data_IF_248162818140
#
_entry.id   IF_248162818140
#
_cell.length_a   1.000
_cell.length_b   1.000
_cell.length_c   1.000
_cell.angle_alpha   90.00
_cell.angle_beta   90.00
_cell.angle_gamma   90.00
#
_symmetry.space_group_name_H-M   'P 1'
#
loop_
_entity.id
_entity.type
_entity.pdbx_description
1 polymer ?
#
# COMPACT_ATOMS: atom_id res chain seq x y z
N UNK A 1 -33.12 -31.32 -25.23
CA UNK A 1 -32.07 -30.16 -25.41
C UNK A 1 -31.84 -29.26 -24.82
N UNK A 2 -31.00 -29.06 -23.52
CA UNK A 2 -30.21 -30.05 -22.68
C UNK A 2 -30.46 -30.71 -21.54
N UNK A 3 -30.47 -31.60 -20.86
CA UNK A 3 -30.47 -32.31 -19.55
C UNK A 3 -29.04 -32.60 -19.05
N UNK A 4 -27.92 -31.94 -19.42
CA UNK A 4 -26.35 -32.32 -19.19
C UNK A 4 -25.87 -31.37 -18.21
N UNK A 5 -26.41 -31.13 -16.92
CA UNK A 5 -25.42 -29.89 -16.22
C UNK A 5 -24.99 -31.17 -15.56
N UNK A 6 -23.97 -31.66 -15.82
CA UNK A 6 -22.76 -31.83 -14.94
C UNK A 6 -22.62 -31.76 -13.71
N UNK A 7 -23.51 -32.19 -12.88
CA UNK A 7 -22.96 -31.79 -11.54
C UNK A 7 -21.58 -33.13 -11.56
N UNK A 8 -20.41 -32.13 -11.61
CA UNK A 8 -19.03 -32.47 -10.80
C UNK A 8 -19.41 -32.48 -9.37
N UNK A 9 -20.41 -33.39 -8.90
CA UNK A 9 -21.05 -33.01 -7.11
C UNK A 9 -19.74 -34.07 -6.34
N UNK A 10 -19.12 -34.72 -7.00
CA UNK A 10 -17.90 -35.53 -6.25
C UNK A 10 -16.76 -35.51 -6.25
N UNK A 11 -16.11 -34.12 -6.88
CA UNK A 11 -14.74 -33.83 -6.68
C UNK A 11 -14.76 -33.13 -5.16
N UNK A 12 -14.21 -33.81 -3.94
CA UNK A 12 -13.14 -33.51 -3.13
C UNK A 12 -12.17 -32.45 -3.11
N UNK A 13 -13.13 -31.13 -2.85
CA UNK A 13 -12.61 -29.56 -2.35
C UNK A 13 -11.81 -29.43 -0.94
N UNK A 14 -10.41 -29.34 -1.28
CA UNK A 14 -10.05 -28.37 -0.11
C UNK A 14 -9.65 -27.31 0.24
N UNK A 15 -10.38 -26.60 1.59
CA UNK A 15 -10.15 -25.38 1.65
C UNK A 15 -8.62 -24.93 2.18
N UNK A 16 -8.53 -23.97 1.54
CA UNK A 16 -6.68 -23.75 1.64
C UNK A 16 -6.99 -22.04 2.28
N UNK A 17 -5.41 -21.81 2.97
CA UNK A 17 -5.41 -20.40 3.54
C UNK A 17 -6.05 -19.20 2.09
N UNK A 18 -6.42 -18.23 2.89
CA UNK A 18 -6.66 -17.21 1.84
C UNK A 18 -5.38 -16.93 1.17
N UNK A 19 -4.23 -16.68 2.01
CA UNK A 19 -2.89 -16.52 1.08
C UNK A 19 -2.57 -17.18 0.08
N UNK A 20 -3.05 -18.31 -0.04
CA UNK A 20 -2.79 -19.40 -1.01
C UNK A 20 -3.01 -18.97 -2.75
N UNK A 21 -4.24 -18.71 -3.01
CA UNK A 21 -4.12 -17.85 -4.64
C UNK A 21 -3.24 -16.94 -4.89
N UNK A 22 -2.99 -16.06 -3.86
CA UNK A 22 -1.57 -15.14 -4.20
C UNK A 22 0.00 -15.31 -4.34
N UNK A 23 0.36 -16.13 -3.32
CA UNK A 23 1.27 -16.83 -3.38
C UNK A 23 1.76 -18.18 -4.67
N UNK A 24 0.82 -18.89 -4.44
CA UNK A 24 0.90 -20.38 -5.78
C UNK A 24 0.25 -19.64 -7.20
N UNK A 25 -0.85 -19.47 -7.34
CA UNK A 25 -1.31 -18.73 -9.02
C UNK A 25 -1.00 -17.35 -9.07
N UNK A 26 -0.12 -16.19 -8.31
CA UNK A 26 -0.28 -15.04 -8.48
C UNK A 26 -0.98 -14.78 -8.83
N UNK A 27 -2.48 -14.65 -8.66
CA UNK A 27 -3.83 -14.00 -8.68
C UNK A 27 -4.11 -12.92 -7.36
N UNK A 28 -4.94 -12.20 -7.54
CA UNK A 28 -5.15 -10.80 -6.71
C UNK A 28 -6.18 -11.60 -6.69
N UNK A 29 -6.73 -11.50 -4.77
CA UNK A 29 -7.16 -12.22 -4.30
C UNK A 29 -8.68 -11.52 -3.10
N UNK A 30 -8.42 -9.99 -3.21
CA UNK A 30 -9.11 -9.14 -3.18
C UNK A 30 -8.17 -8.31 -1.58
N UNK A 31 -8.27 -7.26 -0.92
CA UNK A 31 -7.74 -6.80 0.55
C UNK A 31 -8.35 -7.43 1.61
N UNK A 32 -7.83 -6.98 2.72
CA UNK A 32 -8.36 -7.04 3.86
C UNK A 32 -8.68 -5.40 4.48
N UNK A 33 -9.50 -5.46 4.85
CA UNK A 33 -9.43 -4.14 6.25
C UNK A 33 -8.92 -4.59 7.52
N UNK A 34 -8.03 -3.18 8.34
CA UNK A 34 -8.12 -3.36 9.15
C UNK A 34 -8.03 -1.71 9.70
N UNK A 35 -8.73 -1.42 11.04
CA UNK A 35 -9.06 -0.78 11.78
C UNK A 35 -7.63 -0.19 12.53
N UNK A 36 -7.11 1.09 12.79
CA UNK A 36 -6.36 1.50 13.77
C UNK A 36 -6.51 2.37 14.02
N UNK A 37 -6.31 2.72 15.69
CA UNK A 37 -6.78 3.96 16.03
C UNK A 37 -5.84 5.43 16.13
N UNK A 38 -4.58 5.01 15.39
CA UNK A 38 -3.20 6.59 15.27
C UNK A 38 -2.73 5.95 14.21
N UNK A 39 -1.70 6.38 13.71
CA UNK A 39 -1.27 6.04 12.44
C UNK A 39 0.40 5.36 13.63
N UNK A 40 0.67 5.30 14.78
CA UNK A 40 1.57 4.49 15.34
C UNK A 40 1.31 2.88 15.48
N UNK A 41 0.00 2.90 15.94
CA UNK A 41 -0.51 1.42 15.64
C UNK A 41 -0.69 0.75 14.47
N UNK A 42 -0.34 1.47 13.23
CA UNK A 42 -0.72 1.15 12.07
C UNK A 42 0.58 0.41 11.80
N UNK A 43 1.85 0.68 12.16
CA UNK A 43 2.97 0.41 12.52
C UNK A 43 3.13 -0.91 13.01
N UNK A 44 3.05 -0.11 14.99
CA UNK A 44 3.15 -1.49 15.78
C UNK A 44 2.01 -3.00 15.66
N UNK A 45 0.86 -2.63 14.85
CA UNK A 45 0.11 -3.89 15.30
C UNK A 45 0.25 -4.67 13.69
N UNK A 46 1.58 -4.15 13.10
CA UNK A 46 1.11 -5.16 11.67
C UNK A 46 0.87 -6.29 11.61
N UNK A 47 0.00 -6.98 10.72
CA UNK A 47 -0.48 -8.54 10.96
C UNK A 47 0.76 -9.47 10.61
N UNK A 48 1.71 -8.75 9.80
CA UNK A 48 2.92 -9.47 9.06
C UNK A 48 4.74 -9.61 9.56
N UNK A 49 4.67 -10.94 9.71
CA UNK A 49 5.77 -11.44 10.67
C UNK A 49 7.14 -10.65 9.66
N UNK A 50 8.12 -9.79 10.40
CA UNK A 50 8.78 -8.65 10.60
C UNK A 50 8.83 -7.33 10.16
N UNK A 51 7.08 -7.36 9.94
CA UNK A 51 6.51 -5.91 9.98
C UNK A 51 6.09 -5.43 8.61
N UNK A 52 6.13 -4.28 8.42
CA UNK A 52 6.55 -3.51 7.07
C UNK A 52 7.70 -3.39 7.27
N UNK A 53 8.35 -3.89 5.65
CA UNK A 53 9.80 -3.70 5.74
C UNK A 53 10.19 -2.58 5.09
N UNK A 54 9.22 -2.03 4.25
CA UNK A 54 9.78 -0.66 3.66
C UNK A 54 8.21 0.40 3.51
N UNK A 55 8.57 1.83 4.16
CA UNK A 55 7.26 2.40 4.27
C UNK A 55 7.30 4.14 3.73
N UNK A 56 6.43 3.93 3.41
CA UNK A 56 6.31 4.74 1.95
C UNK A 56 5.13 6.37 2.45
N UNK A 57 5.11 7.48 2.87
CA UNK A 57 4.50 8.35 2.92
C UNK A 57 4.28 8.83 1.74
N UNK A 58 3.14 9.34 1.26
CA UNK A 58 2.74 10.31 0.44
C UNK A 58 2.55 11.84 0.80
N UNK A 59 3.36 13.04 0.04
CA UNK A 59 2.57 14.13 0.72
C UNK A 59 3.13 15.39 -0.45
N UNK A 60 2.16 16.57 -0.65
CA UNK A 60 2.94 17.40 -1.86
C UNK A 60 4.18 18.26 -1.13
N UNK A 61 4.36 17.79 0.00
CA UNK A 61 5.85 18.30 0.61
C UNK A 61 6.73 16.88 0.32
N UNK A 62 6.84 16.02 0.29
CA UNK A 62 7.80 14.99 -0.15
C UNK A 62 8.34 15.22 -1.37
N UNK A 63 9.47 14.64 -1.55
CA UNK A 63 10.42 14.51 -2.83
C UNK A 63 9.93 14.55 -3.69
N UNK A 64 10.29 14.87 -4.97
CA UNK A 64 9.90 14.63 -6.12
C UNK A 64 10.58 13.61 -7.02
N UNK A 65 10.53 12.50 -7.53
CA UNK A 65 11.32 11.67 -8.00
C UNK A 65 10.79 11.14 -9.32
N UNK A 66 11.06 10.45 -10.45
CA UNK A 66 10.34 10.46 -11.60
C UNK A 66 9.84 8.70 -11.33
N UNK A 67 8.73 8.34 -11.57
CA UNK A 67 8.58 7.16 -10.97
C UNK A 67 9.78 6.02 -11.86
N UNK A 68 10.03 6.50 -12.66
CA UNK A 68 11.16 5.74 -13.91
C UNK A 68 12.35 5.70 -13.01
N UNK A 69 12.77 6.51 -12.26
CA UNK A 69 13.73 7.07 -11.59
C UNK A 69 14.16 6.55 -10.01
N UNK A 70 12.78 6.23 -9.69
CA UNK A 70 12.33 5.38 -8.19
C UNK A 70 12.78 3.97 -8.13
N UNK A 71 14.04 4.40 -7.38
CA UNK A 71 14.22 2.90 -7.00
C UNK A 71 14.19 2.60 -5.91
N UNK A 72 13.61 1.28 -5.40
CA UNK A 72 13.18 0.70 -3.84
C UNK A 72 13.99 -0.28 -3.84
N UNK A 73 14.19 -0.46 -2.54
CA UNK A 73 15.21 -1.94 -2.27
C UNK A 73 14.23 -2.93 -2.04
N UNK A 74 14.79 -4.33 -2.17
CA UNK A 74 14.33 -5.50 -2.13
C UNK A 74 13.24 -5.38 -0.88
N UNK A 75 12.05 -5.65 -0.86
CA UNK A 75 10.97 -5.52 -0.15
C UNK A 75 10.15 -7.02 0.26
N UNK A 76 9.01 -6.89 1.46
CA UNK A 76 7.86 -8.29 1.48
C UNK A 76 6.79 -7.78 1.92
N UNK A 77 7.08 -6.52 3.06
CA UNK A 77 5.91 -5.95 2.79
C UNK A 77 6.06 -4.82 2.60
N UNK A 78 5.39 -3.62 1.80
CA UNK A 78 5.35 -2.29 1.51
C UNK A 78 4.11 -1.93 2.06
N UNK A 79 3.90 -1.05 2.89
CA UNK A 79 3.02 0.12 3.44
C UNK A 79 3.47 1.54 2.86
N UNK A 80 1.92 1.85 2.07
CA UNK A 80 2.22 3.00 1.44
C UNK A 80 0.87 3.72 2.22
N UNK A 81 1.07 5.11 3.04
CA UNK A 81 0.72 5.32 3.89
C UNK A 81 -0.07 6.95 3.08
N UNK A 82 -1.25 7.31 3.07
CA UNK A 82 -2.27 8.55 2.69
C UNK A 82 -2.79 9.47 3.58
N UNK A 83 -2.52 10.50 3.62
CA UNK A 83 -2.82 11.48 4.59
C UNK A 83 -4.50 11.96 4.09
N UNK A 84 -5.03 12.49 5.22
CA UNK A 84 -6.10 13.62 4.52
C UNK A 84 -6.65 14.55 4.21
N UNK A 85 -7.39 16.07 4.68
CA UNK A 85 -7.01 16.92 4.39
C UNK A 85 -5.95 17.71 4.86
N UNK A 86 -5.60 17.52 5.98
CA UNK A 86 -4.16 17.72 6.76
C UNK A 86 -3.03 17.29 6.67
N UNK A 87 -3.14 16.29 5.81
CA UNK A 87 -1.66 15.34 5.25
C UNK A 87 -1.90 14.10 6.35
N UNK A 88 -0.28 13.35 6.37
CA UNK A 88 0.26 12.62 7.60
C UNK A 88 0.69 13.42 8.61
N UNK A 89 0.89 14.85 8.12
CA UNK A 89 1.92 15.38 9.38
C UNK A 89 0.58 16.10 10.53
N UNK A 90 -0.71 15.63 10.53
CA UNK A 90 -1.48 15.94 11.15
C UNK A 90 -1.96 14.68 12.19
N UNK A 91 -1.78 13.44 11.07
CA UNK A 91 -1.84 12.44 11.88
C UNK A 91 -0.46 12.22 12.90
N UNK A 92 0.28 12.77 12.54
CA UNK A 92 1.57 12.67 13.17
C UNK A 92 1.66 13.48 14.54
N UNK A 93 0.91 14.45 14.76
CA UNK A 93 0.97 15.69 15.49
C UNK A 93 0.11 15.21 16.65
N UNK A 94 -1.18 14.59 15.76
CA UNK A 94 -2.23 14.38 16.61
C UNK A 94 -2.21 12.52 17.89
N UNK A 95 -0.63 12.06 17.07
CA UNK A 95 -0.37 10.61 17.87
C UNK A 95 1.01 10.99 18.96
N UNK A 96 0.41 10.97 20.17
CA UNK A 96 1.49 11.47 21.35
C UNK A 96 2.63 10.11 21.32
N UNK A 97 3.03 8.82 20.55
CA UNK A 97 4.18 8.25 20.38
C UNK A 97 4.66 9.04 19.22
N UNK A 98 4.76 10.09 18.91
CA UNK A 98 4.74 10.45 17.27
C UNK A 98 5.30 12.28 17.14
N UNK A 99 4.36 12.52 18.11
CA UNK A 99 4.30 13.98 17.99
C UNK A 99 5.52 15.18 18.49
N UNK A 100 5.52 15.74 17.37
CA UNK A 100 6.80 16.61 17.23
C UNK A 100 7.89 16.09 16.32
N UNK A 101 7.49 14.98 15.61
CA UNK A 101 9.07 14.20 14.94
C UNK A 101 8.43 14.44 13.18
N UNK A 102 9.43 14.94 12.62
CA UNK A 102 9.38 14.96 11.22
C UNK A 102 8.85 14.19 10.50
N UNK A 103 7.92 14.18 10.15
CA UNK A 103 6.75 13.01 8.48
C UNK A 103 8.36 12.07 7.97
N UNK A 104 9.41 12.51 7.58
CA UNK A 104 10.51 12.13 7.22
C UNK A 104 11.35 11.26 7.79
N UNK A 105 11.09 11.50 8.96
CA UNK A 105 11.81 10.57 10.41
C UNK A 105 10.80 9.93 10.79
N UNK A 106 10.06 9.17 9.72
CA UNK A 106 9.13 8.63 10.23
C UNK A 106 8.57 7.06 9.70
N UNK A 107 8.75 7.96 7.94
CA UNK A 107 8.93 7.28 6.60
C UNK A 107 10.53 6.47 5.80
N UNK A 108 10.48 5.39 5.07
CA UNK A 108 11.17 5.54 4.62
C UNK A 108 11.68 6.09 3.44
N UNK A 109 10.43 6.47 2.75
CA UNK A 109 10.51 8.03 1.50
C UNK A 109 9.33 8.72 1.95
N UNK A 110 8.91 9.57 1.65
CA UNK A 110 8.17 10.72 2.02
C UNK A 110 8.59 11.58 0.51
N UNK A 111 7.43 10.85 -0.43
CA UNK A 111 7.07 10.84 -1.83
C UNK A 111 6.05 12.46 -2.28
N UNK A 112 5.91 13.07 -3.31
CA UNK A 112 5.42 13.75 -4.10
C UNK A 112 4.97 13.06 -5.33
N UNK A 113 3.70 12.47 -6.02
CA UNK A 113 3.54 11.68 -6.48
C UNK A 113 3.19 12.43 -7.71
N UNK A 114 2.54 13.64 -7.44
CA UNK A 114 1.88 14.68 -8.41
C UNK A 114 2.69 16.04 -8.44
N UNK A 115 3.76 16.16 -8.40
CA UNK A 115 4.04 17.32 -8.91
C UNK A 115 3.74 18.00 -9.40
N UNK A 116 3.78 19.66 -9.71
CA UNK A 116 3.29 20.53 -10.17
C UNK A 116 1.61 19.93 -10.61
N UNK A 117 0.77 19.67 -9.25
CA UNK A 117 -0.65 19.24 -9.18
C UNK A 117 -1.05 20.81 -9.65
N UNK A 118 -2.13 20.96 -10.61
CA UNK A 118 -2.85 22.24 -11.11
C UNK A 118 -4.13 22.70 -9.78
N UNK A 119 -4.45 21.76 -9.31
CA UNK A 119 -4.77 21.94 -8.06
C UNK A 119 -4.75 22.44 -6.39
N UNK A 120 -5.06 23.07 -6.12
CA UNK A 120 -4.26 23.35 -4.49
C UNK A 120 -4.14 22.06 -3.55
N UNK A 121 -5.54 20.72 -4.14
CA UNK A 121 -5.46 19.67 -3.24
C UNK A 121 -5.84 18.80 -3.89
N UNK A 122 -5.59 17.71 -3.90
CA UNK A 122 -5.55 16.61 -4.39
C UNK A 122 -6.13 15.85 -3.03
N UNK A 123 -7.30 15.30 -3.67
CA UNK A 123 -8.44 14.49 -2.58
C UNK A 123 -7.73 13.06 -2.03
N UNK A 124 -7.86 12.48 -1.05
CA UNK A 124 -7.15 11.33 -0.79
C UNK A 124 -7.59 9.90 -1.61
N UNK A 125 -8.80 10.01 -2.39
CA UNK A 125 -9.23 9.14 -3.14
C UNK A 125 -8.94 9.39 -4.80
N UNK A 126 -8.27 10.79 -5.22
CA UNK A 126 -7.92 11.02 -6.25
C UNK A 126 -6.16 10.37 -6.04
N UNK A 127 -6.03 11.09 -5.24
CA UNK A 127 -4.22 10.91 -4.47
C UNK A 127 -3.70 8.82 -4.68
N UNK A 128 -4.92 8.43 -4.01
CA UNK A 128 -4.51 6.85 -3.78
C UNK A 128 -4.14 6.33 -5.47
N UNK A 129 -5.15 6.81 -6.43
CA UNK A 129 -5.16 5.82 -8.05
C UNK A 129 -3.78 7.11 -8.67
N UNK A 130 -3.50 7.75 -8.20
CA UNK A 130 -2.35 8.79 -8.80
C UNK A 130 -0.97 7.43 -8.44
N UNK A 131 -1.07 7.49 -7.14
CA UNK A 131 0.14 7.03 -6.14
C UNK A 131 0.66 5.66 -6.68
N UNK A 132 -0.63 5.18 -6.62
CA UNK A 132 -0.55 3.20 -7.10
C UNK A 132 -0.31 3.25 -8.70
N UNK A 133 -0.47 4.02 -9.43
CA UNK A 133 -0.29 4.36 -11.04
C UNK A 133 1.39 4.55 -10.97
N UNK A 134 1.84 5.81 -10.22
CA UNK A 134 3.22 6.06 -10.14
C UNK A 134 4.14 4.86 -8.92
N UNK A 135 3.87 4.09 -8.80
CA UNK A 135 4.45 3.47 -8.03
C UNK A 135 4.97 1.82 -8.76
N UNK A 136 3.46 1.83 -9.87
CA UNK A 136 3.57 0.64 -10.80
C UNK A 136 5.00 0.49 -11.28
N UNK A 137 5.80 0.85 -11.99
CA UNK A 137 6.76 0.80 -12.08
C UNK A 137 8.19 0.27 -11.54
N UNK A 138 8.10 0.98 -10.48
CA UNK A 138 8.98 1.08 -8.95
C UNK A 138 9.25 -0.40 -8.24
N UNK A 139 7.93 -1.21 -8.26
CA UNK A 139 7.48 -1.79 -7.52
C UNK A 139 7.90 -2.85 -8.25
N UNK A 140 7.31 -3.19 -9.45
CA UNK A 140 7.05 -4.34 -10.93
C UNK A 140 9.01 -4.45 -10.61
N UNK A 141 9.75 -3.60 -10.67
CA UNK A 141 11.41 -3.44 -11.23
C UNK A 141 11.81 -4.51 -9.93
N UNK A 142 11.25 -4.28 -8.77
CA UNK A 142 11.95 -5.14 -7.34
C UNK A 142 11.18 -6.54 -7.70
N UNK A 143 10.01 -7.00 -7.76
CA UNK A 143 9.52 -7.82 -8.38
C UNK A 143 9.78 -8.83 -9.30
N UNK A 144 10.35 -8.61 -10.09
CA UNK A 144 11.19 -8.81 -11.61
C UNK A 144 10.30 -9.32 -12.14
N UNK A 145 8.89 -8.34 -12.40
CA UNK A 145 7.69 -8.70 -13.24
C UNK A 145 7.86 -7.34 -14.51
N UNK A 146 8.70 -7.88 -15.75
CA UNK A 146 8.86 -7.24 -16.60
C UNK A 146 7.32 -6.69 -17.65
#
# INVERSE_FOLDING_TARGET
>A
MGTDRHLESDIPHKVVSTSTPRKVAGMYWGYKVRYAPNISSVFKDCPYKGGYDHIIGTSEHGISVRSSELTLPPFTNLLIAFGGLAGLEECIEEDNNLKGKNARDIFDLYLNTCPQQGSRTIRTEEAIFISLQYFQEPINKVLGKS
#
